data_IF_947559534825
#
_entry.id   IF_947559534825
#
_cell.length_a   1.000
_cell.length_b   1.000
_cell.length_c   1.000
_cell.angle_alpha   90.00
_cell.angle_beta   90.00
_cell.angle_gamma   90.00
#
_symmetry.space_group_name_H-M   'P 1'
#
loop_
_entity.id
_entity.type
_entity.pdbx_description
1 polymer ?
#
# COMPACT_ATOMS: atom_id res chain seq x y z
N UNK A 1 -13.24 77.06 -3.81
CA UNK A 1 -13.87 76.51 -5.04
C UNK A 1 -12.25 75.14 -4.90
N UNK A 2 -13.01 74.00 -4.95
CA UNK A 2 -11.75 73.50 -5.91
C UNK A 2 -10.40 73.69 -6.69
N UNK A 3 -9.54 73.00 -6.90
CA UNK A 3 -9.43 71.82 -7.96
C UNK A 3 -7.81 71.71 -8.27
N UNK A 4 -7.57 70.52 -7.88
CA UNK A 4 -6.48 69.41 -8.06
C UNK A 4 -4.94 70.07 -8.82
N UNK A 5 -4.04 69.50 -7.84
CA UNK A 5 -2.66 69.67 -8.66
C UNK A 5 -2.26 68.55 -8.02
N UNK A 6 -1.92 67.52 -8.72
CA UNK A 6 -1.03 66.32 -8.85
C UNK A 6 0.06 65.77 -8.30
N UNK A 7 0.72 65.33 -8.15
CA UNK A 7 1.89 65.02 -7.07
C UNK A 7 2.03 63.44 -7.83
N UNK A 8 2.93 62.67 -8.40
CA UNK A 8 3.20 61.72 -8.55
C UNK A 8 3.97 61.21 -7.32
N UNK A 9 3.13 60.02 -7.02
CA UNK A 9 3.94 58.69 -5.97
C UNK A 9 4.54 58.12 -6.98
N UNK A 10 5.73 57.60 -7.11
CA UNK A 10 6.23 56.52 -7.93
C UNK A 10 6.79 55.51 -6.65
N UNK A 11 5.96 54.22 -7.03
CA UNK A 11 5.99 53.21 -6.32
C UNK A 11 7.70 52.64 -6.70
N UNK A 12 8.92 53.26 -5.89
CA UNK A 12 10.37 51.93 -5.81
C UNK A 12 9.66 50.89 -5.50
N UNK A 13 10.32 50.21 -7.03
CA UNK A 13 9.95 48.50 -6.57
C UNK A 13 11.35 48.27 -6.12
N UNK A 14 11.48 47.98 -5.18
CA UNK A 14 12.88 47.54 -4.14
C UNK A 14 13.38 46.00 -4.92
N UNK A 15 14.18 45.93 -5.59
CA UNK A 15 14.50 44.53 -6.44
C UNK A 15 15.37 44.15 -5.30
N UNK A 16 15.03 43.25 -4.54
CA UNK A 16 15.71 42.43 -4.15
C UNK A 16 16.64 41.16 -4.71
N UNK A 17 17.40 41.10 -5.01
CA UNK A 17 17.84 39.69 -5.65
C UNK A 17 18.12 38.60 -4.22
N UNK A 18 16.91 38.38 -4.06
CA UNK A 18 16.58 36.75 -4.25
C UNK A 18 17.36 35.90 -4.80
N UNK A 19 18.96 35.79 -3.92
CA UNK A 19 19.89 34.45 -4.66
C UNK A 19 19.01 33.35 -4.53
N UNK A 20 17.92 33.03 -5.48
CA UNK A 20 17.24 31.26 -5.73
C UNK A 20 18.84 30.92 -5.79
N UNK A 21 18.91 30.08 -5.22
CA UNK A 21 20.06 29.10 -5.66
C UNK A 21 19.41 28.27 -6.28
N UNK A 22 18.56 28.27 -7.81
CA UNK A 22 18.84 27.32 -8.88
C UNK A 22 19.10 26.40 -8.75
N UNK A 23 20.00 25.21 -8.18
CA UNK A 23 20.33 23.94 -8.34
C UNK A 23 19.27 23.78 -9.41
N UNK A 24 19.51 23.85 -10.80
CA UNK A 24 18.94 23.20 -11.79
C UNK A 24 19.81 21.98 -11.85
N UNK A 25 19.69 20.96 -10.89
CA UNK A 25 20.30 19.52 -10.36
C UNK A 25 18.64 18.81 -11.31
N UNK A 26 19.11 18.20 -12.92
CA UNK A 26 18.12 17.20 -13.10
C UNK A 26 18.79 16.05 -12.66
N UNK A 27 17.71 15.78 -11.00
CA UNK A 27 17.43 14.57 -10.74
C UNK A 27 16.00 14.48 -10.70
N UNK A 28 15.86 13.22 -11.26
CA UNK A 28 14.12 12.98 -11.37
C UNK A 28 13.84 12.27 -9.94
N UNK A 29 13.70 13.05 -9.01
CA UNK A 29 13.33 12.97 -7.40
C UNK A 29 11.40 12.63 -8.04
N UNK A 30 11.49 11.42 -8.12
CA UNK A 30 10.06 10.59 -8.03
C UNK A 30 9.74 10.87 -6.80
N UNK A 31 8.66 11.99 -6.81
CA UNK A 31 8.51 12.51 -5.26
C UNK A 31 8.03 11.02 -4.23
N UNK A 32 8.88 11.02 -2.89
CA UNK A 32 8.96 9.52 -2.50
C UNK A 32 7.26 9.74 -1.77
N UNK A 33 6.83 8.74 -1.56
CA UNK A 33 5.44 8.92 -0.57
C UNK A 33 5.51 8.70 0.84
N UNK A 34 4.93 9.86 1.43
CA UNK A 34 5.24 9.90 2.75
C UNK A 34 5.10 8.44 3.34
N UNK A 35 5.68 8.31 4.76
CA UNK A 35 5.65 7.09 5.42
C UNK A 35 5.81 6.87 6.50
N UNK A 36 5.68 6.39 8.04
CA UNK A 36 5.53 6.47 9.13
C UNK A 36 6.07 5.07 9.80
N UNK A 37 7.35 4.46 10.33
CA UNK A 37 8.13 3.37 10.90
C UNK A 37 7.01 3.36 12.46
N UNK A 38 6.63 2.37 12.98
CA UNK A 38 5.75 2.44 14.13
C UNK A 38 6.88 2.18 15.09
N UNK A 39 6.62 2.38 16.28
CA UNK A 39 7.55 2.74 17.15
C UNK A 39 7.40 1.73 18.70
N UNK A 40 5.62 1.33 18.62
CA UNK A 40 4.94 0.67 19.54
C UNK A 40 3.63 -0.48 18.57
N UNK A 41 3.98 -1.66 19.06
CA UNK A 41 2.88 -2.81 18.31
C UNK A 41 1.35 -1.80 18.41
N UNK A 42 0.79 -1.99 17.55
CA UNK A 42 -1.09 -0.93 17.26
C UNK A 42 -1.49 -1.85 16.49
N UNK A 43 -2.96 -1.37 16.06
CA UNK A 43 -3.25 -2.24 14.91
C UNK A 43 -3.96 -1.18 14.22
N UNK A 44 -3.91 -1.50 12.60
CA UNK A 44 -3.93 -1.05 11.63
C UNK A 44 -4.47 -1.92 10.95
N UNK A 45 -5.77 -1.08 9.93
CA UNK A 45 -6.46 -2.13 8.90
C UNK A 45 -6.84 -3.34 9.65
N UNK A 46 -7.37 -3.38 10.71
CA UNK A 46 -7.82 -4.70 11.69
C UNK A 46 -6.61 -5.56 12.29
N UNK A 47 -5.52 -5.29 11.39
CA UNK A 47 -4.19 -6.15 11.65
C UNK A 47 -3.37 -5.61 12.84
N UNK A 48 -3.00 -6.63 13.72
CA UNK A 48 -2.20 -6.63 14.59
C UNK A 48 -0.54 -5.86 14.23
N UNK A 49 0.20 -5.25 14.01
CA UNK A 49 1.20 -4.86 13.35
C UNK A 49 2.42 -5.01 14.79
N UNK A 50 3.50 -5.27 14.59
CA UNK A 50 4.99 -5.00 14.84
C UNK A 50 5.12 -3.64 15.03
N UNK A 51 6.18 -3.48 15.62
CA UNK A 51 7.21 -2.56 16.16
C UNK A 51 8.51 -2.71 14.86
N UNK A 52 8.13 -1.59 14.14
CA UNK A 52 9.36 -1.17 13.05
C UNK A 52 8.53 -1.40 11.45
N UNK A 53 7.41 -1.67 11.92
CA UNK A 53 6.40 -1.89 10.50
C UNK A 53 6.29 -0.19 9.74
N UNK A 54 6.59 -0.48 8.44
CA UNK A 54 6.77 0.62 7.51
C UNK A 54 5.07 1.16 7.00
N UNK A 55 4.77 1.98 7.48
CA UNK A 55 3.63 2.58 6.85
C UNK A 55 3.42 3.26 5.80
N UNK A 56 3.38 3.50 5.12
CA UNK A 56 3.07 4.31 3.47
C UNK A 56 1.86 4.80 3.30
N UNK A 57 1.82 5.97 2.75
CA UNK A 57 0.55 7.05 2.64
C UNK A 57 0.62 6.98 1.09
N UNK A 58 -0.60 7.52 0.65
CA UNK A 58 -0.70 8.05 -0.98
C UNK A 58 -0.37 8.90 -0.72
N UNK A 59 0.33 9.80 -1.89
CA UNK A 59 0.90 11.46 -2.33
C UNK A 59 0.30 12.10 -1.25
N UNK A 60 0.21 13.07 -1.03
CA UNK A 60 -0.48 14.73 -0.41
C UNK A 60 0.90 15.60 -0.58
N UNK A 61 -0.30 16.74 -0.84
CA UNK A 61 0.75 18.00 -0.91
C UNK A 61 1.25 18.32 -0.23
N UNK A 62 2.94 18.50 -0.05
CA UNK A 62 3.71 19.24 0.74
C UNK A 62 4.07 18.28 1.83
N UNK A 63 3.59 16.88 1.54
CA UNK A 63 4.36 15.61 2.46
C UNK A 63 5.13 14.65 1.48
N UNK A 64 6.09 14.52 2.19
CA UNK A 64 7.24 13.64 1.56
C UNK A 64 7.56 12.81 2.19
N UNK A 65 8.80 11.90 2.38
CA UNK A 65 9.19 10.66 3.20
C UNK A 65 8.83 10.78 4.63
N UNK A 66 9.56 10.50 5.56
CA UNK A 66 9.23 9.52 7.35
C UNK A 66 8.77 10.85 7.86
N UNK A 67 7.58 10.51 8.19
CA UNK A 67 6.63 11.34 9.08
C UNK A 67 6.81 11.04 10.51
N UNK A 68 7.03 12.27 11.41
CA UNK A 68 7.02 12.08 12.84
C UNK A 68 6.03 11.41 13.53
N UNK A 69 4.93 11.41 13.05
CA UNK A 69 3.50 11.20 13.30
C UNK A 69 2.61 10.20 12.71
N UNK A 70 1.67 9.36 12.63
CA UNK A 70 1.10 8.63 12.46
C UNK A 70 0.05 9.28 11.59
N UNK A 71 -0.42 8.73 9.88
CA UNK A 71 -1.48 9.80 9.46
C UNK A 71 -2.92 8.98 9.62
N UNK A 72 -3.86 9.07 8.68
CA UNK A 72 -5.07 8.97 8.95
C UNK A 72 -5.39 7.25 8.12
N UNK A 73 -5.54 6.38 8.54
CA UNK A 73 -5.36 4.82 7.63
C UNK A 73 -6.23 5.28 6.51
N UNK A 74 -6.97 6.26 6.11
CA UNK A 74 -8.13 6.25 4.87
C UNK A 74 -6.73 6.38 3.65
N UNK A 75 -5.67 7.07 3.93
CA UNK A 75 -4.50 7.26 3.54
C UNK A 75 -3.63 5.89 3.02
N UNK A 76 -3.78 5.31 3.73
CA UNK A 76 -2.31 4.14 3.90
C UNK A 76 -2.73 3.36 2.37
N UNK A 77 -2.20 3.16 1.81
CA UNK A 77 -1.41 2.62 0.96
C UNK A 77 -0.67 1.33 0.64
N UNK A 78 0.15 1.10 1.64
CA UNK A 78 1.03 -0.07 2.08
C UNK A 78 1.44 -0.55 3.50
N UNK A 79 1.86 -1.01 3.39
CA UNK A 79 1.98 -2.12 5.24
C UNK A 79 3.05 -2.99 4.65
N UNK A 80 4.69 -2.67 4.94
CA UNK A 80 5.44 -3.63 5.31
C UNK A 80 5.98 -4.08 6.38
N UNK A 81 6.10 -5.35 6.70
CA UNK A 81 6.46 -5.76 7.44
C UNK A 81 8.18 -5.92 7.86
N UNK A 82 8.77 -5.64 9.10
CA UNK A 82 10.16 -5.77 9.43
C UNK A 82 10.92 -7.64 9.38
N UNK A 83 11.70 -7.62 8.76
CA UNK A 83 11.90 -8.94 8.31
C UNK A 83 12.46 -9.90 9.27
N UNK A 84 12.47 -9.43 10.74
CA UNK A 84 12.50 -10.16 11.79
C UNK A 84 10.74 -10.23 12.47
N UNK A 85 9.95 -9.43 11.93
CA UNK A 85 8.51 -9.30 12.97
C UNK A 85 7.59 -9.98 11.49
N UNK A 86 7.53 -10.91 11.05
CA UNK A 86 5.98 -11.36 10.08
C UNK A 86 5.06 -11.51 10.90
N UNK A 87 3.80 -11.28 10.49
CA UNK A 87 2.37 -11.89 10.62
C UNK A 87 2.20 -12.74 9.75
N UNK A 88 1.72 -14.18 9.92
CA UNK A 88 1.48 -15.20 9.37
C UNK A 88 0.06 -15.48 8.94
N UNK A 89 -0.16 -16.38 7.48
CA UNK A 89 -1.20 -16.27 7.09
C UNK A 89 -1.13 -17.86 5.71
N UNK A 90 -2.27 -18.44 6.51
CA UNK A 90 -2.19 -19.55 5.68
C UNK A 90 -1.23 -21.11 6.26
N UNK A 91 -0.53 -20.57 7.01
CA UNK A 91 0.94 -20.66 7.60
C UNK A 91 2.03 -20.12 6.72
N UNK A 92 2.13 -19.04 6.45
CA UNK A 92 2.92 -18.29 5.44
C UNK A 92 3.50 -17.08 5.85
N UNK A 93 4.53 -16.62 5.94
CA UNK A 93 4.88 -15.29 6.56
C UNK A 93 4.20 -14.62 5.60
N UNK A 94 4.05 -13.33 6.06
CA UNK A 94 3.54 -12.20 5.09
C UNK A 94 4.85 -11.34 5.53
N UNK A 95 5.61 -10.27 4.12
CA UNK A 95 5.93 -8.94 4.32
C UNK A 95 5.46 -8.01 4.11
N UNK A 96 4.76 -8.14 3.14
CA UNK A 96 3.80 -7.04 2.33
C UNK A 96 2.41 -7.00 2.18
N UNK A 97 1.64 -5.60 2.48
CA UNK A 97 0.30 -5.55 2.10
C UNK A 97 0.46 -4.58 1.23
N UNK A 98 -0.42 -4.13 -0.38
CA UNK A 98 -0.37 -3.36 -0.99
C UNK A 98 -1.54 -2.93 -1.20
N UNK A 99 -2.14 -1.74 -1.07
CA UNK A 99 -3.68 -1.56 -1.83
C UNK A 99 -3.42 -1.55 -3.28
N UNK A 100 -4.70 -1.93 -4.17
CA UNK A 100 -4.23 -2.15 -5.59
C UNK A 100 -4.37 -0.43 -6.17
N UNK A 101 -3.35 -0.55 -7.07
CA UNK A 101 -3.29 0.51 -7.56
C UNK A 101 -4.34 1.13 -8.28
N UNK A 102 -5.31 0.56 -8.89
CA UNK A 102 -6.69 0.47 -9.72
C UNK A 102 -7.48 1.11 -8.67
N UNK A 103 -7.77 2.60 -8.56
CA UNK A 103 -8.73 2.97 -7.29
C UNK A 103 -9.91 2.45 -7.49
N UNK A 104 -10.95 1.70 -8.28
CA UNK A 104 -11.98 1.17 -8.81
C UNK A 104 -11.90 0.11 -8.21
N UNK A 105 -10.85 -1.08 -8.44
CA UNK A 105 -10.92 -1.79 -7.40
C UNK A 105 -10.86 -1.83 -5.87
N UNK A 106 -11.29 -2.81 -5.42
CA UNK A 106 -11.37 -2.69 -3.58
C UNK A 106 -10.62 -3.83 -3.20
N UNK A 107 -9.39 -3.58 -2.65
CA UNK A 107 -8.46 -4.84 -2.37
C UNK A 107 -7.03 -4.68 -2.13
N UNK A 108 -6.58 -5.57 -1.93
CA UNK A 108 -5.38 -4.63 -1.51
C UNK A 108 -3.74 -6.42 -2.33
N UNK A 109 -3.33 -6.24 -2.57
CA UNK A 109 -2.22 -7.58 -2.88
C UNK A 109 -1.02 -7.95 -1.50
N UNK A 110 -1.25 -9.55 -1.25
CA UNK A 110 -0.77 -9.66 -0.43
C UNK A 110 0.58 -10.24 -0.53
N UNK A 111 2.02 -10.11 0.14
CA UNK A 111 3.01 -10.74 -0.50
C UNK A 111 3.80 -11.54 0.30
N UNK A 112 4.10 -12.73 0.28
CA UNK A 112 4.39 -13.73 1.40
C UNK A 112 6.10 -13.57 1.27
N UNK A 113 6.88 -14.74 2.14
CA UNK A 113 7.95 -14.98 2.21
C UNK A 113 7.84 -16.10 2.35
N UNK A 114 7.44 -17.16 1.33
CA UNK A 114 8.00 -18.71 1.53
C UNK A 114 8.95 -19.14 2.11
N UNK A 115 10.41 -18.56 1.62
CA UNK A 115 11.68 -19.38 2.54
C UNK A 115 11.63 -19.15 3.84
N UNK A 116 10.60 -18.22 4.69
CA UNK A 116 10.41 -18.27 6.12
C UNK A 116 9.24 -19.28 6.56
N UNK A 117 8.95 -19.77 5.86
CA UNK A 117 7.20 -20.67 5.67
C UNK A 117 8.06 -22.11 6.13
N UNK A 118 7.22 -22.44 7.67
CA UNK A 118 7.69 -23.89 8.06
C UNK A 118 7.14 -25.14 7.16
N UNK A 119 7.66 -25.97 6.67
CA UNK A 119 6.94 -27.25 5.54
C UNK A 119 6.20 -27.89 6.01
N UNK A 120 5.84 -27.70 7.59
CA UNK A 120 4.67 -28.50 8.63
C UNK A 120 3.26 -27.45 8.65
N UNK A 121 3.57 -26.15 8.63
CA UNK A 121 2.65 -25.12 8.50
C UNK A 121 2.36 -25.06 7.31
N UNK A 122 2.27 -25.83 5.84
CA UNK A 122 1.81 -25.43 4.69
C UNK A 122 0.90 -26.52 4.47
N UNK A 123 0.05 -25.39 3.98
CA UNK A 123 -1.63 -25.71 3.44
C UNK A 123 -1.63 -26.07 2.49
N UNK A 124 -2.54 -26.67 1.96
CA UNK A 124 -3.45 -26.78 0.32
C UNK A 124 -3.49 -25.33 -0.24
N UNK A 125 -3.69 -24.17 0.37
CA UNK A 125 -3.83 -22.76 0.36
C UNK A 125 -2.49 -22.45 0.18
N UNK A 126 -1.45 -22.69 1.12
CA UNK A 126 0.07 -22.29 0.61
C UNK A 126 0.74 -22.69 -0.50
N UNK A 127 0.32 -24.04 -0.73
CA UNK A 127 0.66 -24.70 -1.67
C UNK A 127 0.68 -24.20 -3.10
N UNK A 128 -0.81 -23.66 -3.23
CA UNK A 128 -1.45 -23.29 -4.54
C UNK A 128 -0.66 -21.78 -4.63
N UNK A 129 -0.86 -21.08 -3.75
CA UNK A 129 -0.43 -19.97 -3.46
C UNK A 129 1.42 -19.96 -4.26
N UNK A 130 2.06 -20.85 -3.45
CA UNK A 130 3.19 -20.47 -3.76
C UNK A 130 3.39 -21.13 -5.42
N UNK A 131 2.76 -21.72 -5.73
CA UNK A 131 3.20 -22.40 -7.10
C UNK A 131 2.74 -20.83 -8.38
N UNK A 132 2.43 -20.03 -7.49
CA UNK A 132 2.19 -18.25 -8.68
C UNK A 132 3.28 -17.80 -8.42
N UNK A 133 4.54 -18.19 -7.36
CA UNK A 133 5.59 -17.47 -7.50
C UNK A 133 6.18 -15.92 -6.99
N UNK A 134 4.57 -15.68 -6.27
CA UNK A 134 4.15 -13.97 -6.18
C UNK A 134 3.26 -13.72 -5.11
N UNK A 135 3.02 -12.71 -4.68
CA UNK A 135 1.54 -12.19 -4.23
C UNK A 135 0.60 -12.55 -4.34
N UNK A 136 -0.73 -12.31 -3.63
CA UNK A 136 -2.15 -12.73 -4.56
C UNK A 136 -2.79 -11.17 -4.00
N UNK A 137 -3.72 -11.15 -4.85
CA UNK A 137 -4.17 -10.11 -5.05
C UNK A 137 -6.44 -10.56 -4.39
N UNK A 138 -6.12 -10.00 -3.34
CA UNK A 138 -7.49 -9.92 -2.49
C UNK A 138 -8.62 -8.80 -2.55
N UNK A 139 -9.84 -9.14 -3.47
CA UNK A 139 -11.02 -8.23 -3.49
C UNK A 139 -11.69 -8.42 -2.23
N UNK A 140 -12.34 -6.98 -1.27
CA UNK A 140 -12.60 -7.28 -0.12
C UNK A 140 -13.90 -6.94 -0.51
N UNK A 141 -15.01 -6.53 0.77
CA UNK A 141 -15.95 -5.65 0.79
C UNK A 141 -15.62 -4.93 1.93
N UNK A 142 -15.01 -4.94 2.85
CA UNK A 142 -14.81 -3.53 3.85
C UNK A 142 -13.54 -3.10 3.21
N UNK A 143 -13.19 -1.67 2.57
CA UNK A 143 -11.85 -1.16 2.69
C UNK A 143 -11.10 -0.62 3.45
N UNK A 144 -11.40 -0.72 4.61
CA UNK A 144 -11.19 -0.56 6.42
C UNK A 144 -10.58 -1.23 7.03
N UNK A 145 -11.01 -2.82 6.47
CA UNK A 145 -10.33 -3.75 7.40
C UNK A 145 -9.55 -4.95 5.99
N UNK A 146 -8.23 -4.99 6.32
CA UNK A 146 -7.59 -5.50 5.49
C UNK A 146 -7.40 -7.02 5.97
N UNK A 147 -7.20 -7.05 7.63
CA UNK A 147 -6.78 -8.23 8.27
C UNK A 147 -7.50 -9.36 7.15
N UNK A 148 -7.09 -10.89 8.02
CA UNK A 148 -7.34 -11.79 7.06
C UNK A 148 -8.57 -12.26 7.34
N UNK A 149 -9.46 -11.53 7.53
CA UNK A 149 -10.85 -11.94 8.43
C UNK A 149 -11.95 -12.37 6.76
N UNK A 150 -11.99 -13.95 6.80
CA UNK A 150 -12.81 -14.67 5.45
C UNK A 150 -13.90 -13.84 5.32
N UNK A 151 -14.76 -12.75 6.70
CA UNK A 151 -16.25 -12.80 5.63
C UNK A 151 -16.07 -11.32 5.11
N UNK A 152 -15.20 -10.91 5.09
CA UNK A 152 -14.79 -9.52 5.14
C UNK A 152 -13.95 -9.81 3.11
N UNK A 153 -13.34 -11.11 3.04
CA UNK A 153 -12.87 -11.43 1.57
C UNK A 153 -13.57 -11.87 0.92
N UNK A 154 -13.94 -11.53 -0.16
CA UNK A 154 -14.96 -11.44 -0.92
C UNK A 154 -14.34 -12.86 -2.45
N UNK A 155 -12.99 -12.80 -2.68
CA UNK A 155 -12.80 -13.26 -3.96
C UNK A 155 -10.83 -13.65 -4.29
N UNK A 156 -10.42 -14.10 -4.24
CA UNK A 156 -8.89 -13.92 -5.04
C UNK A 156 -8.60 -13.27 -6.77
N UNK A 157 -9.04 -12.34 -6.40
CA UNK A 157 -8.60 -11.60 -7.74
C UNK A 157 -7.72 -11.74 -8.72
N UNK A 158 -6.33 -12.33 -8.12
CA UNK A 158 -5.29 -12.24 -8.97
C UNK A 158 -3.84 -13.29 -8.11
N UNK A 159 -3.20 -14.00 -8.77
CA UNK A 159 -2.09 -14.83 -8.02
C UNK A 159 -0.95 -14.41 -9.08
N UNK A 160 0.32 -13.69 -8.92
CA UNK A 160 0.82 -13.21 -10.25
C UNK A 160 0.55 -12.39 -11.11
N UNK A 161 1.41 -12.07 -12.12
CA UNK A 161 0.86 -11.86 -13.25
C UNK A 161 0.25 -12.67 -14.52
N UNK A 162 0.21 -13.99 -13.89
CA UNK A 162 -0.25 -15.48 -14.53
C UNK A 162 -1.38 -15.98 -14.49
N UNK A 163 -1.81 -15.25 -13.64
CA UNK A 163 -3.45 -15.66 -13.17
C UNK A 163 -4.17 -14.46 -12.81
N UNK A 164 -5.25 -13.47 -13.39
CA UNK A 164 -5.96 -12.58 -13.39
C UNK A 164 -7.48 -12.91 -13.80
N UNK A 165 -8.01 -12.19 -12.47
CA UNK A 165 -9.83 -12.14 -12.75
C UNK A 165 -10.02 -11.11 -14.36
N UNK A 166 -8.98 -10.45 -14.52
CA UNK A 166 -9.04 -9.36 -15.61
C UNK A 166 -9.44 -10.74 -17.18
N UNK A 167 -8.75 -11.87 -17.01
CA UNK A 167 -8.66 -12.30 -18.25
C UNK A 167 -10.20 -13.49 -17.93
N UNK A 168 -11.37 -12.85 -18.21
CA UNK A 168 -12.93 -14.08 -17.67
C UNK A 168 -12.57 -15.12 -18.57
N UNK A 169 -11.85 -15.44 -20.20
CA UNK A 169 -12.52 -16.48 -21.15
C UNK A 169 -11.38 -17.35 -20.63
N UNK A 170 -10.60 -17.11 -19.91
CA UNK A 170 -8.96 -17.70 -20.08
C UNK A 170 -9.71 -18.96 -18.80
N UNK A 171 -10.42 -19.96 -19.37
CA UNK A 171 -11.16 -20.72 -18.18
C UNK A 171 -9.81 -21.90 -17.21
N UNK A 172 -8.93 -21.68 -17.49
CA UNK A 172 -7.74 -22.22 -16.40
C UNK A 172 -7.49 -21.65 -15.49
N UNK A 173 -7.53 -20.16 -16.04
CA UNK A 173 -7.22 -18.91 -14.78
C UNK A 173 -8.23 -18.92 -14.16
N UNK A 174 -9.46 -18.82 -14.64
CA UNK A 174 -10.62 -18.68 -13.72
C UNK A 174 -10.56 -20.33 -12.82
N UNK A 175 -10.36 -20.91 -13.45
CA UNK A 175 -10.78 -22.46 -12.47
C UNK A 175 -9.33 -22.21 -11.17
N UNK A 176 -8.07 -21.80 -11.41
CA UNK A 176 -6.93 -22.07 -10.84
C UNK A 176 -7.26 -20.98 -9.59
N UNK A 177 -7.82 -19.56 -10.25
CA UNK A 177 -7.99 -18.48 -8.84
C UNK A 177 -9.35 -19.19 -7.74
N UNK A 178 -10.22 -19.98 -8.36
CA UNK A 178 -11.74 -20.49 -7.98
C UNK A 178 -11.10 -21.22 -6.46
N UNK A 179 -10.53 -22.59 -7.01
CA UNK A 179 -9.06 -23.17 -6.53
C UNK A 179 -9.07 -22.67 -5.17
N UNK A 180 -8.28 -21.54 -5.67
CA UNK A 180 -6.62 -21.08 -4.61
C UNK A 180 -7.97 -20.20 -3.31
N UNK A 181 -9.48 -19.46 -3.55
CA UNK A 181 -9.99 -19.18 -3.47
C UNK A 181 -10.54 -19.67 -2.58
N UNK A 182 -11.23 -21.04 -3.08
CA UNK A 182 -11.65 -22.39 -1.88
C UNK A 182 -10.81 -22.87 -0.57
N UNK A 183 -9.55 -22.88 -1.25
CA UNK A 183 -8.83 -23.44 -0.18
C UNK A 183 -8.56 -22.51 1.01
N UNK A 184 -8.78 -20.96 0.24
CA UNK A 184 -8.42 -19.55 1.10
C UNK A 184 -9.55 -20.07 2.34
N UNK A 185 -10.89 -20.45 2.15
CA UNK A 185 -12.07 -20.44 3.12
C UNK A 185 -11.68 -21.40 4.13
N UNK A 186 -10.76 -22.51 3.56
CA UNK A 186 -10.89 -23.59 4.50
C UNK A 186 -9.15 -23.38 5.42
N UNK A 187 -8.85 -22.37 5.07
CA UNK A 187 -7.42 -21.77 6.05
C UNK A 187 -8.31 -21.46 7.27
N UNK A 188 -7.18 -22.41 9.01
CA UNK A 188 -7.92 -21.89 10.04
C UNK A 188 -7.54 -20.94 10.20
N UNK A 189 -8.23 -20.04 11.47
CA UNK A 189 -7.62 -18.70 12.22
C UNK A 189 -6.50 -18.76 13.07
#
# INVERSE_FOLDING_TARGET
>A
MKNYKLLYFIPICLILPACIDLRIGGENSIPQDPYYITTTPMIIKNIQIPVGTKLTYGNQKFKTLQQNKIMPESKLTDIEFPENANITWGGVPITQIHQFFNTEMRGYTVYPDFQKMDVKNQSNFSKRWQSCGDGIGITIRNTQDWSFNKNNIIDVESCSVLYQRYFKDNAEQQQFLDQLYHELKQVQP
#
